data_IF_793651361137
#
_entry.id   IF_793651361137
#
_cell.length_a   1.000
_cell.length_b   1.000
_cell.length_c   1.000
_cell.angle_alpha   90.00
_cell.angle_beta   90.00
_cell.angle_gamma   90.00
#
_symmetry.space_group_name_H-M   'P 1'
#
loop_
_entity.id
_entity.type
_entity.pdbx_description
1 polymer ?
#
# COMPACT_ATOMS: atom_id res chain seq x y z
N UNK A 1 0.14 16.79 -33.52
CA UNK A 1 0.41 15.61 -33.54
C UNK A 1 -0.07 14.34 -32.76
N UNK A 2 -0.38 15.11 -31.27
CA UNK A 2 -1.25 14.25 -30.49
C UNK A 2 -2.80 14.22 -30.48
N UNK A 3 -2.90 15.60 -30.92
CA UNK A 3 -4.55 15.87 -31.29
C UNK A 3 -5.31 14.95 -32.43
N UNK A 4 -4.19 14.64 -33.47
CA UNK A 4 -5.19 13.38 -34.56
C UNK A 4 -5.18 11.94 -34.05
N UNK A 5 -3.70 11.99 -33.16
CA UNK A 5 -4.15 10.70 -32.70
C UNK A 5 -5.26 9.99 -31.82
N UNK A 6 -5.65 11.48 -30.58
CA UNK A 6 -6.67 10.58 -29.77
C UNK A 6 -7.97 10.95 -30.54
N UNK A 7 -7.71 11.85 -31.64
CA UNK A 7 -9.60 11.64 -32.51
C UNK A 7 -9.40 10.38 -33.26
N UNK A 8 -8.53 9.87 -33.93
CA UNK A 8 -8.58 8.69 -35.07
C UNK A 8 -9.12 7.75 -33.96
N UNK A 9 -8.19 7.85 -32.94
CA UNK A 9 -8.62 6.33 -31.42
C UNK A 9 -10.58 6.13 -31.79
N UNK A 10 -11.01 7.68 -31.38
CA UNK A 10 -12.64 7.63 -31.02
C UNK A 10 -12.99 7.42 -32.18
N UNK A 11 -12.80 7.00 -33.31
CA UNK A 11 -13.88 6.18 -34.24
C UNK A 11 -13.50 5.07 -34.30
N UNK A 12 -12.25 4.26 -33.84
CA UNK A 12 -12.15 3.10 -34.06
C UNK A 12 -12.75 1.94 -33.06
N UNK A 13 -12.87 2.93 -31.50
CA UNK A 13 -13.71 2.01 -30.51
C UNK A 13 -14.65 2.05 -30.00
N UNK A 14 -15.74 3.08 -30.96
CA UNK A 14 -17.26 3.59 -30.69
C UNK A 14 -18.33 2.32 -31.12
N UNK A 15 -17.76 1.08 -31.68
CA UNK A 15 -18.95 0.48 -31.93
C UNK A 15 -19.35 -0.78 -31.30
N UNK A 16 -19.25 -0.37 -29.77
CA UNK A 16 -20.37 -1.08 -28.59
C UNK A 16 -20.06 0.04 -27.54
N UNK A 17 -21.28 0.37 -26.78
CA UNK A 17 -21.69 1.15 -25.87
C UNK A 17 -21.01 0.90 -24.63
N UNK A 18 -20.49 0.47 -24.14
CA UNK A 18 -19.61 -0.09 -23.00
C UNK A 18 -18.29 1.49 -23.12
N UNK A 19 -18.54 1.93 -21.69
CA UNK A 19 -17.49 2.83 -21.90
C UNK A 19 -15.88 1.97 -21.12
N UNK A 20 -15.12 1.60 -22.77
CA UNK A 20 -13.90 0.94 -22.34
C UNK A 20 -13.26 1.89 -21.80
N UNK A 21 -12.55 1.43 -20.56
CA UNK A 21 -11.33 2.02 -19.65
C UNK A 21 -10.15 2.27 -20.79
N UNK A 22 -9.79 3.49 -20.57
CA UNK A 22 -8.12 3.85 -21.50
C UNK A 22 -7.10 2.81 -21.02
N UNK A 23 -6.16 2.32 -22.15
CA UNK A 23 -5.51 1.28 -21.85
C UNK A 23 -4.67 1.62 -20.68
N UNK A 24 -4.01 1.11 -19.82
CA UNK A 24 -3.36 0.93 -18.70
C UNK A 24 -2.44 1.60 -18.79
N UNK A 25 -1.60 0.98 -19.88
CA UNK A 25 -0.16 1.67 -20.20
C UNK A 25 -0.04 3.22 -20.63
N UNK A 26 -1.17 3.92 -21.24
CA UNK A 26 -1.41 5.46 -21.20
C UNK A 26 -1.58 6.02 -19.92
N UNK A 27 -2.28 5.44 -18.96
CA UNK A 27 -1.97 6.46 -17.86
C UNK A 27 -1.10 6.34 -17.09
N UNK A 28 0.08 4.63 -17.16
CA UNK A 28 1.40 5.02 -16.43
C UNK A 28 2.09 6.23 -16.70
N UNK A 29 2.40 5.92 -18.26
CA UNK A 29 3.10 6.79 -19.61
C UNK A 29 2.92 8.02 -18.88
N UNK A 30 1.61 8.99 -18.49
CA UNK A 30 1.13 10.08 -18.28
C UNK A 30 1.80 10.35 -17.06
N UNK A 31 1.46 9.44 -16.19
CA UNK A 31 1.96 9.50 -14.62
C UNK A 31 3.29 10.10 -14.65
N UNK A 32 4.36 8.61 -15.16
CA UNK A 32 5.57 8.56 -15.16
C UNK A 32 6.26 9.68 -15.38
N UNK A 33 5.26 10.64 -16.58
CA UNK A 33 6.26 11.87 -17.17
C UNK A 33 5.98 12.83 -16.07
N UNK A 34 4.85 13.03 -15.29
CA UNK A 34 4.01 13.67 -14.39
C UNK A 34 4.50 13.55 -12.96
N UNK A 35 5.56 12.37 -12.93
CA UNK A 35 6.08 12.26 -11.38
C UNK A 35 7.05 13.03 -11.90
N UNK A 36 7.70 12.85 -13.23
CA UNK A 36 9.42 12.88 -13.21
C UNK A 36 9.61 14.65 -13.27
N UNK A 37 9.05 15.40 -13.65
CA UNK A 37 8.27 16.54 -14.07
C UNK A 37 8.35 17.37 -12.72
N UNK A 38 7.27 16.53 -11.82
CA UNK A 38 6.93 17.52 -10.47
C UNK A 38 7.75 17.09 -9.61
N UNK A 39 9.25 16.33 -9.57
CA UNK A 39 10.08 16.02 -8.67
C UNK A 39 11.18 16.63 -8.98
N UNK A 40 11.18 17.22 -10.80
CA UNK A 40 12.50 18.29 -10.99
C UNK A 40 12.20 19.04 -10.72
N UNK A 41 10.78 20.23 -10.82
CA UNK A 41 9.89 21.01 -10.49
C UNK A 41 10.40 21.33 -8.69
N UNK A 42 9.95 20.35 -8.02
CA UNK A 42 10.17 20.41 -6.97
C UNK A 42 11.99 20.78 -6.46
N UNK A 43 12.55 19.97 -6.92
CA UNK A 43 14.10 20.52 -6.60
C UNK A 43 14.16 21.50 -7.18
N UNK A 44 14.32 22.27 -8.46
CA UNK A 44 14.46 23.63 -8.75
C UNK A 44 13.51 24.71 -8.01
N UNK A 45 12.29 24.41 -7.69
CA UNK A 45 11.70 25.29 -6.52
C UNK A 45 12.82 25.51 -5.42
N UNK A 46 13.51 24.61 -5.02
CA UNK A 46 14.04 24.43 -3.75
C UNK A 46 15.16 25.18 -3.40
N UNK A 47 15.75 25.10 -4.65
CA UNK A 47 17.22 25.78 -4.73
C UNK A 47 17.30 26.90 -6.26
N UNK A 48 18.09 27.76 -5.50
CA UNK A 48 18.34 28.98 -6.28
C UNK A 48 18.93 28.88 -7.59
N UNK A 49 18.88 29.46 -8.72
CA UNK A 49 19.85 29.35 -10.13
C UNK A 49 21.06 29.63 -9.49
N UNK A 50 21.25 31.25 -8.52
CA UNK A 50 22.59 31.82 -8.21
C UNK A 50 23.77 31.40 -7.12
N UNK A 51 23.36 29.96 -6.36
CA UNK A 51 24.13 29.25 -5.77
C UNK A 51 24.94 28.09 -6.21
N UNK A 52 25.41 27.22 -5.54
CA UNK A 52 26.39 26.23 -5.88
C UNK A 52 26.17 24.74 -4.80
N UNK A 53 25.99 23.75 -5.48
CA UNK A 53 26.04 22.52 -4.63
C UNK A 53 27.47 21.61 -4.14
N UNK A 54 27.53 21.63 -3.39
CA UNK A 54 28.75 21.04 -2.41
C UNK A 54 28.79 19.65 -1.64
N UNK A 55 29.56 18.76 -2.04
CA UNK A 55 29.23 17.54 -1.14
C UNK A 55 29.97 17.78 0.13
N UNK A 56 29.44 16.88 1.20
CA UNK A 56 30.13 16.34 2.28
C UNK A 56 29.99 15.40 2.49
N UNK A 57 31.37 14.30 3.19
CA UNK A 57 31.07 12.96 3.72
C UNK A 57 30.89 12.96 5.13
N UNK A 58 29.93 12.65 5.71
CA UNK A 58 29.47 11.85 6.81
C UNK A 58 29.14 10.67 7.60
N UNK A 59 30.21 10.09 7.92
CA UNK A 59 30.01 8.61 8.51
C UNK A 59 30.42 7.99 7.20
N UNK A 60 31.14 7.89 6.28
CA UNK A 60 31.00 7.28 5.09
C UNK A 60 30.16 7.20 4.11
N UNK A 61 29.13 8.23 4.27
CA UNK A 61 28.33 8.75 3.34
C UNK A 61 28.45 10.01 2.20
N UNK A 62 27.96 10.24 1.76
CA UNK A 62 28.22 11.33 0.72
C UNK A 62 27.21 12.04 1.19
N UNK A 63 26.85 13.44 1.05
CA UNK A 63 25.44 13.82 1.36
C UNK A 63 25.85 15.47 0.78
N UNK A 64 24.76 15.84 -0.31
CA UNK A 64 25.24 16.91 -0.91
C UNK A 64 23.99 18.24 -0.13
N UNK A 65 24.82 19.31 -0.32
CA UNK A 65 24.13 20.65 0.42
C UNK A 65 24.28 21.83 -0.54
N UNK A 66 23.24 22.65 -0.85
CA UNK A 66 22.87 24.11 -1.70
C UNK A 66 23.72 25.09 -0.98
N UNK A 67 24.55 25.79 -1.51
CA UNK A 67 25.11 26.55 -0.94
C UNK A 67 24.66 28.14 -1.53
N UNK A 68 24.61 29.37 -0.45
CA UNK A 68 24.00 30.32 -1.04
C UNK A 68 25.16 31.68 -0.58
N UNK A 69 25.08 32.79 -0.61
CA UNK A 69 25.92 33.69 0.03
C UNK A 69 27.59 33.63 -0.10
N UNK A 70 27.78 34.53 0.63
CA UNK A 70 29.53 35.11 0.50
C UNK A 70 30.21 34.96 1.92
N UNK A 71 31.05 34.58 2.39
CA UNK A 71 31.31 34.95 4.21
C UNK A 71 31.04 34.50 5.09
N UNK A 72 30.21 35.32 5.83
CA UNK A 72 29.38 34.90 6.98
C UNK A 72 28.02 34.89 6.97
N UNK A 73 27.98 35.08 5.83
CA UNK A 73 26.29 35.24 5.24
C UNK A 73 25.88 33.94 4.53
N UNK A 74 26.55 33.12 4.73
CA UNK A 74 27.28 31.19 4.25
C UNK A 74 25.28 31.00 4.92
N UNK A 75 24.86 29.97 3.65
CA UNK A 75 23.50 29.21 3.96
C UNK A 75 23.74 28.28 3.33
N UNK A 76 23.59 27.38 4.22
CA UNK A 76 23.41 25.79 3.44
C UNK A 76 21.86 25.27 3.64
N UNK A 77 21.32 24.74 2.42
CA UNK A 77 20.71 23.84 2.68
C UNK A 77 20.82 22.25 1.80
N UNK A 78 19.76 21.54 2.73
CA UNK A 78 19.65 20.14 2.58
C UNK A 78 19.32 19.66 1.46
N UNK A 79 20.45 18.85 0.73
CA UNK A 79 19.57 18.52 -1.14
C UNK A 79 18.97 16.87 -1.09
N UNK A 80 20.19 16.22 -0.48
CA UNK A 80 19.80 14.95 -0.22
C UNK A 80 21.25 13.95 -0.34
N UNK A 81 21.22 12.55 0.14
CA UNK A 81 22.40 11.39 -0.17
C UNK A 81 22.97 11.64 -1.40
N UNK A 82 24.28 11.49 -2.01
CA UNK A 82 24.29 10.84 -3.15
C UNK A 82 23.75 9.91 -3.87
N UNK A 83 23.31 9.87 -5.03
CA UNK A 83 22.87 8.94 -5.60
C UNK A 83 23.22 9.43 -7.16
N UNK A 84 22.78 8.59 -8.14
CA UNK A 84 22.69 8.04 -9.76
C UNK A 84 21.81 9.26 -10.11
N UNK A 85 20.75 9.31 -9.53
CA UNK A 85 19.81 10.01 -9.91
C UNK A 85 19.77 11.85 -8.99
N UNK A 86 20.15 12.02 -8.15
CA UNK A 86 20.35 13.16 -7.70
C UNK A 86 21.81 13.77 -8.60
N UNK A 87 22.72 13.19 -8.98
CA UNK A 87 24.18 14.03 -9.16
C UNK A 87 23.39 14.36 -10.99
N UNK A 88 22.68 13.57 -11.38
CA UNK A 88 22.09 13.66 -12.89
C UNK A 88 21.04 15.25 -12.37
N UNK A 89 20.13 15.32 -11.65
CA UNK A 89 19.47 16.47 -11.14
C UNK A 89 20.14 18.17 -10.69
N UNK A 90 20.96 17.59 -10.41
CA UNK A 90 21.87 19.14 -10.03
C UNK A 90 23.05 19.40 -10.96
N UNK A 91 23.24 18.16 -12.56
CA UNK A 91 23.80 18.65 -13.75
C UNK A 91 22.81 19.56 -14.57
N UNK A 92 21.32 19.23 -14.31
CA UNK A 92 20.40 19.71 -15.57
C UNK A 92 19.91 20.80 -14.83
N UNK A 93 19.88 20.99 -13.32
CA UNK A 93 19.35 21.97 -12.30
C UNK A 93 19.57 23.32 -13.51
N UNK A 94 20.13 23.93 -14.05
CA UNK A 94 20.27 25.02 -14.91
C UNK A 94 19.41 25.23 -16.32
N UNK A 95 19.51 23.89 -16.60
CA UNK A 95 18.79 23.69 -18.39
C UNK A 95 17.20 24.09 -17.89
N UNK A 96 16.39 24.00 -16.81
CA UNK A 96 15.32 23.69 -16.90
C UNK A 96 14.09 24.98 -16.70
N UNK A 97 13.41 25.24 -17.05
CA UNK A 97 12.46 26.25 -17.18
C UNK A 97 11.34 25.76 -16.22
N UNK A 98 10.74 26.47 -15.13
CA UNK A 98 9.19 25.72 -14.91
C UNK A 98 7.92 25.67 -16.57
N UNK A 99 7.34 24.31 -15.72
CA UNK A 99 6.81 23.75 -16.97
C UNK A 99 5.55 23.49 -15.56
N UNK A 100 4.86 24.31 -15.49
CA UNK A 100 3.48 24.41 -14.27
C UNK A 100 2.45 24.14 -15.46
N UNK A 101 2.12 24.62 -16.36
CA UNK A 101 0.71 24.79 -17.44
C UNK A 101 1.21 23.42 -17.82
N UNK A 102 2.21 22.74 -18.15
CA UNK A 102 2.33 21.10 -19.17
C UNK A 102 1.82 20.12 -17.71
N UNK A 103 2.63 19.84 -16.40
CA UNK A 103 1.56 19.52 -15.45
C UNK A 103 0.91 19.14 -15.44
N UNK A 104 0.11 20.64 -14.90
CA UNK A 104 -1.59 20.71 -14.92
C UNK A 104 -1.89 20.14 -15.74
N UNK A 105 -1.79 20.29 -17.20
CA UNK A 105 -2.55 19.55 -17.83
C UNK A 105 -2.42 18.30 -17.54
N UNK A 106 -0.75 17.84 -17.24
CA UNK A 106 -0.98 15.89 -17.34
C UNK A 106 -1.64 15.64 -16.28
N UNK A 107 -2.11 16.66 -15.09
CA UNK A 107 -2.38 16.23 -13.50
C UNK A 107 -4.08 16.19 -13.97
N UNK A 108 -4.44 17.03 -14.75
CA UNK A 108 -5.88 17.63 -15.18
C UNK A 108 -6.42 16.21 -16.19
N UNK A 109 -5.04 15.72 -16.77
CA UNK A 109 -5.78 14.32 -17.80
C UNK A 109 -6.02 13.04 -17.03
N UNK A 110 -5.14 13.17 -15.85
CA UNK A 110 -5.14 12.03 -14.87
C UNK A 110 -6.78 11.98 -14.30
N UNK A 111 -6.93 13.10 -13.65
CA UNK A 111 -8.15 13.20 -12.62
C UNK A 111 -9.12 13.19 -14.10
N UNK A 112 -9.30 13.94 -14.74
CA UNK A 112 -10.80 14.35 -15.88
C UNK A 112 -10.92 13.25 -16.90
N UNK A 113 -10.10 12.29 -17.27
CA UNK A 113 -9.95 11.22 -18.59
C UNK A 113 -10.14 9.90 -17.84
N UNK A 114 -8.79 9.74 -17.15
CA UNK A 114 -8.52 8.07 -16.25
C UNK A 114 -9.61 8.10 -15.06
N UNK A 115 -9.95 9.37 -14.24
CA UNK A 115 -10.69 9.48 -12.91
C UNK A 115 -10.04 9.00 -11.82
N UNK A 116 -8.68 9.64 -11.86
CA UNK A 116 -7.67 9.45 -10.80
C UNK A 116 -8.38 10.36 -9.13
N UNK A 117 -8.18 10.23 -8.61
CA UNK A 117 -8.94 10.46 -7.39
C UNK A 117 -7.61 11.57 -7.28
N UNK A 118 -8.64 12.94 -6.46
CA UNK A 118 -7.83 14.12 -6.26
C UNK A 118 -8.23 14.71 -4.64
N UNK A 119 -7.41 15.01 -4.00
CA UNK A 119 -7.63 15.30 -2.45
C UNK A 119 -8.49 16.48 -2.52
N UNK A 120 -9.16 17.02 -1.00
CA UNK A 120 -10.40 18.18 -1.17
C UNK A 120 -9.45 19.28 -1.39
N UNK A 121 -9.49 20.35 -2.09
CA UNK A 121 -8.93 21.61 -2.60
C UNK A 121 -7.86 22.37 -0.87
N UNK A 122 -8.62 21.80 0.28
CA UNK A 122 -8.11 22.29 1.58
C UNK A 122 -6.76 21.78 1.94
N UNK A 123 -7.10 20.13 1.85
CA UNK A 123 -6.05 19.36 1.95
C UNK A 123 -4.98 19.20 1.15
N UNK A 124 -5.11 19.87 -0.25
CA UNK A 124 -4.19 19.73 -1.05
C UNK A 124 -3.41 20.72 -1.00
N UNK A 125 -4.20 21.75 -0.87
CA UNK A 125 -3.35 23.28 -0.67
C UNK A 125 -2.48 23.46 0.58
N UNK A 126 -2.70 22.65 1.90
CA UNK A 126 -2.33 22.42 2.85
C UNK A 126 -0.78 21.32 2.58
N UNK A 127 -1.12 20.36 1.59
CA UNK A 127 0.01 19.79 1.19
C UNK A 127 0.81 20.29 0.36
N UNK A 128 0.95 21.34 -0.65
CA UNK A 128 1.08 22.43 -1.54
C UNK A 128 2.45 23.03 -0.49
N UNK A 129 1.46 23.69 0.52
CA UNK A 129 2.58 24.41 1.11
C UNK A 129 3.40 23.81 2.22
N UNK A 130 2.91 22.40 2.85
CA UNK A 130 4.11 21.57 3.29
C UNK A 130 5.39 21.25 2.61
N UNK A 131 5.40 20.95 0.57
CA UNK A 131 6.15 20.50 0.17
C UNK A 131 6.88 21.78 -0.24
N UNK A 132 6.48 22.87 0.09
CA UNK A 132 7.15 23.87 -0.30
C UNK A 132 8.19 24.44 0.50
N UNK A 133 7.73 24.24 1.99
CA UNK A 133 8.10 24.45 3.51
C UNK A 133 9.32 23.61 3.12
N UNK A 134 9.94 22.42 2.49
CA UNK A 134 10.87 21.20 2.35
C UNK A 134 10.64 20.08 3.29
N UNK A 135 9.07 20.20 3.74
CA UNK A 135 8.98 18.30 4.34
C UNK A 135 9.04 17.56 3.90
N UNK A 136 8.96 16.95 2.67
CA UNK A 136 9.40 16.07 2.11
C UNK A 136 10.65 16.03 1.38
N UNK A 137 11.72 16.94 1.24
CA UNK A 137 12.87 16.96 1.03
C UNK A 137 13.35 16.83 1.91
N UNK A 138 13.02 17.09 3.68
CA UNK A 138 14.09 16.79 4.71
C UNK A 138 13.56 15.41 5.12
N UNK A 139 13.34 14.19 4.23
CA UNK A 139 12.41 13.07 4.77
C UNK A 139 11.37 13.21 5.57
N UNK A 140 10.49 13.53 5.40
CA UNK A 140 9.43 13.89 5.64
C UNK A 140 8.40 12.89 4.71
N UNK A 141 7.87 11.71 5.44
CA UNK A 141 6.55 10.66 4.39
C UNK A 141 5.03 11.27 4.28
N UNK A 142 4.41 11.40 3.20
CA UNK A 142 3.10 11.46 3.96
C UNK A 142 2.55 10.45 3.74
N UNK A 143 1.55 9.75 5.07
CA UNK A 143 1.03 8.34 5.31
C UNK A 143 -0.49 8.89 5.51
N UNK A 144 -0.54 7.81 5.84
CA UNK A 144 -2.68 7.48 6.14
C UNK A 144 -3.07 7.41 5.04
N UNK A 145 -4.53 8.23 4.69
CA UNK A 145 -5.28 8.43 3.89
C UNK A 145 -4.72 8.67 2.76
N UNK A 146 -4.63 10.01 2.68
CA UNK A 146 -4.22 10.81 1.79
C UNK A 146 -2.63 10.69 0.81
N UNK A 147 -1.97 9.65 1.93
CA UNK A 147 -0.84 9.01 1.26
C UNK A 147 -1.62 7.77 0.19
N UNK A 148 -2.83 6.95 0.67
CA UNK A 148 -3.64 6.01 -0.08
C UNK A 148 -4.37 6.50 -1.55
N UNK A 149 -4.26 8.15 -1.40
CA UNK A 149 -4.64 8.61 -2.72
C UNK A 149 -3.58 8.73 -3.70
N UNK A 150 -2.35 8.23 -3.63
CA UNK A 150 -1.92 8.64 -4.89
C UNK A 150 -1.43 7.10 -5.36
N UNK A 151 -1.70 6.10 -4.80
CA UNK A 151 -1.91 4.43 -5.46
C UNK A 151 -2.11 4.19 -6.34
N UNK A 152 -3.89 4.55 -7.01
CA UNK A 152 -4.09 4.26 -7.94
C UNK A 152 -3.19 5.24 -9.38
N UNK A 153 -2.79 6.16 -9.14
CA UNK A 153 -1.86 6.82 -10.41
C UNK A 153 -0.73 5.80 -10.06
N UNK A 154 -0.18 5.65 -9.01
CA UNK A 154 1.38 4.41 -9.10
C UNK A 154 1.40 3.28 -9.83
N UNK A 155 0.45 2.49 -9.38
CA UNK A 155 -0.27 1.22 -9.66
C UNK A 155 -0.97 0.74 -11.45
N UNK A 156 -1.69 2.40 -11.90
CA UNK A 156 -2.17 2.49 -12.90
C UNK A 156 -3.57 1.56 -12.68
N UNK A 157 -4.06 1.63 -11.73
CA UNK A 157 -5.70 1.04 -11.83
C UNK A 157 -6.72 2.07 -10.45
N UNK A 158 -7.65 1.18 -10.75
CA UNK A 158 -8.45 2.30 -9.76
C UNK A 158 -9.18 1.51 -8.48
N UNK A 159 -8.90 2.32 -7.47
CA UNK A 159 -9.51 2.25 -6.22
C UNK A 159 -10.61 2.13 -5.78
N UNK A 160 -11.21 1.84 -5.01
CA UNK A 160 -12.31 2.42 -4.42
C UNK A 160 -13.13 3.51 -3.79
N UNK A 161 -13.27 4.43 -3.73
CA UNK A 161 -13.46 6.06 -4.30
C UNK A 161 -13.96 6.39 -2.24
N UNK A 162 -14.48 5.25 -1.72
CA UNK A 162 -14.86 5.56 -0.33
C UNK A 162 -13.83 5.52 0.75
N UNK A 163 -12.87 4.98 0.31
CA UNK A 163 -11.63 4.59 1.38
C UNK A 163 -10.65 5.75 1.23
N UNK A 164 -10.80 6.56 0.04
CA UNK A 164 -9.99 8.17 -0.11
C UNK A 164 -10.41 9.28 0.39
N UNK A 165 -11.73 9.15 1.25
CA UNK A 165 -12.00 10.66 2.18
C UNK A 165 -11.32 10.42 3.63
N UNK A 166 -10.51 11.93 3.54
CA UNK A 166 -10.17 12.20 5.00
C UNK A 166 -9.77 13.23 4.87
N UNK A 167 -10.44 13.73 6.39
CA UNK A 167 -9.51 15.51 6.82
C UNK A 167 -8.55 15.80 7.42
N UNK A 168 -7.80 14.66 7.27
CA UNK A 168 -6.80 14.20 8.12
C UNK A 168 -5.32 14.17 7.33
N UNK A 169 -4.12 14.87 7.52
CA UNK A 169 -2.90 15.10 7.03
C UNK A 169 -1.91 14.54 7.75
N UNK A 170 -1.52 12.93 7.59
CA UNK A 170 -0.27 12.76 8.21
C UNK A 170 0.72 12.54 8.29
N UNK A 171 2.03 13.19 8.46
CA UNK A 171 3.03 13.70 7.95
C UNK A 171 4.07 12.87 8.74
N UNK A 172 4.95 11.58 8.71
CA UNK A 172 5.67 10.95 9.30
C UNK A 172 7.81 11.18 8.57
N UNK A 173 8.08 11.21 9.66
CA UNK A 173 9.37 11.28 9.66
C UNK A 173 10.80 10.36 10.74
N UNK A 174 11.42 9.79 10.16
CA UNK A 174 12.62 9.47 11.19
C UNK A 174 13.21 10.30 12.03
N UNK A 175 13.47 10.47 13.75
CA UNK A 175 13.99 11.45 14.38
C UNK A 175 15.27 11.58 13.91
N UNK A 176 16.48 10.33 13.44
CA UNK A 176 17.89 10.35 12.81
C UNK A 176 17.87 11.03 12.27
N UNK A 177 16.82 10.97 11.03
CA UNK A 177 16.98 11.96 9.54
C UNK A 177 16.64 13.26 9.85
N UNK A 178 15.42 13.58 11.16
CA UNK A 178 15.38 15.16 11.26
C UNK A 178 16.95 15.47 12.12
N UNK A 179 17.78 14.99 12.80
CA UNK A 179 19.04 15.61 13.64
C UNK A 179 19.90 15.79 12.53
N UNK A 180 19.89 14.80 11.47
CA UNK A 180 21.39 14.45 10.64
C UNK A 180 21.71 15.37 9.62
N UNK A 181 20.00 16.21 8.99
CA UNK A 181 19.78 16.92 8.14
C UNK A 181 20.77 18.36 7.99
N UNK A 182 20.64 19.08 9.21
CA UNK A 182 21.74 20.48 9.61
C UNK A 182 20.41 21.36 8.53
N UNK A 183 19.44 21.05 7.83
CA UNK A 183 18.81 21.97 7.81
C UNK A 183 17.30 21.80 8.28
N UNK A 184 15.91 23.19 8.14
CA UNK A 184 15.17 22.89 8.87
C UNK A 184 13.81 23.70 8.03
N UNK A 185 12.44 23.05 8.21
CA UNK A 185 11.93 24.17 7.33
C UNK A 185 11.50 25.37 8.33
N UNK A 186 10.46 26.44 7.86
CA UNK A 186 9.90 27.17 9.25
C UNK A 186 9.01 26.56 10.04
N UNK A 187 8.50 26.83 11.09
CA UNK A 187 7.80 26.38 12.27
C UNK A 187 6.17 25.96 11.46
N UNK A 188 6.23 24.04 11.77
CA UNK A 188 4.80 23.91 11.17
C UNK A 188 4.03 24.88 10.92
N UNK A 189 3.52 25.65 12.11
CA UNK A 189 2.62 25.94 12.61
C UNK A 189 2.25 27.81 11.21
N UNK A 190 3.39 28.06 11.66
CA UNK A 190 3.59 29.26 10.63
C UNK A 190 3.06 28.66 8.87
N UNK A 191 3.90 27.70 8.59
CA UNK A 191 3.77 26.99 7.27
C UNK A 191 2.40 27.13 7.01
N UNK A 192 1.37 26.41 7.92
CA UNK A 192 -0.40 26.38 7.90
C UNK A 192 -0.75 27.19 8.23
N UNK A 193 -0.40 28.24 9.26
CA UNK A 193 -1.18 29.65 8.79
C UNK A 193 -1.43 30.64 8.14
N UNK A 194 -0.21 30.33 6.78
CA UNK A 194 -0.40 31.25 5.70
C UNK A 194 -1.04 30.35 4.60
N UNK A 195 -1.21 29.43 5.20
CA UNK A 195 -2.54 28.24 3.98
C UNK A 195 -3.57 28.77 4.46
N UNK A 196 -4.07 28.62 6.01
CA UNK A 196 -5.46 29.21 6.90
C UNK A 196 -4.94 29.32 8.21
N UNK A 197 -4.86 31.02 8.22
CA UNK A 197 -5.11 31.66 9.65
C UNK A 197 -5.47 31.28 10.98
N UNK A 198 -6.94 30.77 10.85
CA UNK A 198 -7.23 29.56 12.01
C UNK A 198 -6.81 28.27 12.31
N UNK A 199 -5.69 28.18 11.55
CA UNK A 199 -5.02 26.90 12.14
C UNK A 199 -4.45 27.39 13.68
N UNK A 200 -4.58 26.42 14.73
CA UNK A 200 -4.42 26.52 15.56
C UNK A 200 -3.82 24.69 16.31
N UNK A 201 -2.09 25.39 17.42
CA UNK A 201 -1.99 23.99 17.79
C UNK A 201 -3.02 22.95 18.84
N UNK A 202 -3.07 22.17 18.71
CA UNK A 202 -4.01 20.59 19.79
C UNK A 202 -2.51 20.63 20.42
N UNK A 203 -2.88 21.14 22.27
CA UNK A 203 -1.89 20.56 23.40
C UNK A 203 -1.79 18.67 23.31
N UNK A 204 -1.03 17.91 23.34
CA UNK A 204 -0.72 16.63 23.28
C UNK A 204 -1.35 16.39 25.02
N UNK A 205 -1.58 15.09 25.00
CA UNK A 205 -2.63 14.81 26.03
C UNK A 205 -1.44 14.14 27.61
N UNK A 206 -0.88 13.97 26.67
CA UNK A 206 0.30 13.25 27.86
C UNK A 206 1.25 14.54 28.90
N UNK A 207 1.50 15.66 27.49
CA UNK A 207 2.64 16.51 28.06
C UNK A 207 2.05 17.91 27.20
N UNK A 208 0.76 18.54 27.68
CA UNK A 208 0.65 19.86 27.24
C UNK A 208 1.12 20.85 26.57
N UNK A 209 2.70 20.90 26.72
CA UNK A 209 3.18 21.97 26.37
C UNK A 209 3.89 21.67 25.12
N UNK A 210 3.81 20.22 24.47
CA UNK A 210 4.34 19.74 23.17
C UNK A 210 3.03 19.81 22.20
N UNK A 211 3.53 19.81 21.04
CA UNK A 211 2.49 19.81 20.39
C UNK A 211 2.79 19.15 18.72
N UNK A 212 1.94 17.93 19.28
CA UNK A 212 1.75 16.82 17.57
C UNK A 212 1.08 17.27 16.26
N UNK A 213 0.03 18.51 16.28
CA UNK A 213 -0.84 18.28 16.03
C UNK A 213 -1.54 19.56 16.08
N UNK A 214 -1.85 19.99 14.56
CA UNK A 214 -2.70 20.96 14.40
C UNK A 214 -4.27 21.38 13.49
N UNK A 215 -5.06 21.72 13.97
CA UNK A 215 -6.27 21.92 13.58
C UNK A 215 -6.93 23.23 13.27
N UNK A 216 -7.67 23.68 11.81
CA UNK A 216 -8.71 24.88 11.17
C UNK A 216 -9.82 24.34 11.47
N UNK A 217 -10.12 25.79 11.23
CA UNK A 217 -11.45 25.47 11.08
C UNK A 217 -12.02 25.13 10.20
N UNK A 218 -13.16 24.20 9.98
CA UNK A 218 -13.49 23.50 9.13
C UNK A 218 -13.17 21.88 9.06
N UNK A 219 -12.18 21.87 10.23
CA UNK A 219 -11.86 20.76 10.27
C UNK A 219 -10.67 19.60 9.86
N UNK A 220 -9.86 20.56 9.02
CA UNK A 220 -8.60 20.01 8.39
C UNK A 220 -7.56 19.75 9.81
N UNK A 221 -7.25 18.61 9.85
CA UNK A 221 -6.29 17.93 11.04
C UNK A 221 -4.48 17.85 9.96
N UNK A 222 -4.11 18.57 10.66
CA UNK A 222 -2.38 17.83 10.39
C UNK A 222 -1.66 17.52 11.43
N UNK A 223 -1.15 16.08 11.78
CA UNK A 223 -0.22 15.15 12.63
C UNK A 223 0.89 14.67 12.37
N UNK A 224 1.40 15.30 12.82
CA UNK A 224 3.38 14.67 12.73
C UNK A 224 3.38 13.65 13.70
N UNK A 225 4.19 12.75 13.20
CA UNK A 225 4.26 11.28 13.41
C UNK A 225 5.95 10.85 13.58
N UNK A 226 5.68 10.08 14.06
CA UNK A 226 8.05 9.65 14.64
C UNK A 226 7.70 8.30 14.72
N UNK A 227 8.46 7.48 14.11
CA UNK A 227 8.62 5.95 14.77
C UNK A 227 9.19 5.67 16.27
N UNK A 228 8.15 5.09 16.89
CA UNK A 228 8.21 4.59 18.17
C UNK A 228 9.96 3.39 18.31
N UNK A 229 10.50 3.94 18.75
CA UNK A 229 11.86 3.23 19.12
C UNK A 229 12.10 2.56 20.76
N UNK A 230 11.38 2.01 21.35
CA UNK A 230 11.47 0.91 22.23
C UNK A 230 10.26 0.45 23.05
N UNK A 231 10.36 0.23 24.04
CA UNK A 231 8.58 0.59 24.99
C UNK A 231 8.18 1.44 25.35
N UNK A 232 8.00 2.26 24.93
CA UNK A 232 7.50 3.64 24.38
C UNK A 232 6.44 4.19 25.46
N UNK A 233 7.02 5.23 26.44
CA UNK A 233 6.32 5.77 27.51
C UNK A 233 4.75 6.72 26.33
N UNK A 234 4.79 7.15 25.19
CA UNK A 234 3.65 7.87 24.76
C UNK A 234 4.66 9.09 24.55
N UNK A 235 5.39 9.58 25.47
CA UNK A 235 5.58 10.84 25.28
C UNK A 235 6.41 11.69 23.93
N UNK A 236 5.66 12.93 23.06
CA UNK A 236 6.15 13.26 22.04
C UNK A 236 7.41 13.40 21.96
N UNK A 237 8.05 13.48 20.76
CA UNK A 237 9.34 13.86 20.44
C UNK A 237 9.78 14.93 19.49
N UNK A 238 10.89 15.89 19.54
CA UNK A 238 10.91 16.83 18.77
C UNK A 238 11.27 15.68 17.61
N UNK A 239 11.08 16.83 16.80
CA UNK A 239 11.77 17.10 15.12
C UNK A 239 12.11 18.31 14.85
N UNK A 240 13.53 18.25 15.08
CA UNK A 240 13.84 19.67 14.61
C UNK A 240 13.93 20.43 13.41
N UNK A 241 14.19 19.50 12.30
CA UNK A 241 14.05 19.87 10.78
C UNK A 241 12.70 19.98 10.59
N UNK A 242 11.77 19.81 11.24
CA UNK A 242 10.29 20.30 10.84
C UNK A 242 10.10 21.46 11.59
N UNK A 243 10.59 21.71 12.57
CA UNK A 243 10.57 22.72 13.76
C UNK A 243 9.13 22.72 14.24
N UNK A 244 8.61 21.34 14.70
CA UNK A 244 7.49 20.39 15.63
C UNK A 244 8.05 19.67 16.37
N UNK A 245 6.93 18.94 17.19
CA UNK A 245 6.86 17.94 17.64
C UNK A 245 5.97 16.77 17.02
N UNK A 246 6.61 15.60 17.26
CA UNK A 246 5.50 14.35 16.54
C UNK A 246 5.57 13.24 17.73
N UNK A 247 4.10 12.55 17.68
CA UNK A 247 3.34 11.42 17.77
C UNK A 247 4.53 10.39 17.83
N UNK A 248 5.15 9.94 18.78
CA UNK A 248 5.47 7.91 18.47
C UNK A 248 4.39 7.30 18.30
N UNK A 249 4.71 6.43 17.24
CA UNK A 249 3.74 5.30 16.87
C UNK A 249 4.37 4.11 16.66
N UNK A 250 3.72 2.92 17.11
CA UNK A 250 4.49 1.96 17.07
C UNK A 250 3.71 1.25 15.42
N UNK A 251 5.20 0.45 14.81
CA UNK A 251 5.00 -0.23 13.43
C UNK A 251 5.00 0.86 12.54
N UNK A 252 5.30 2.64 12.64
CA UNK A 252 5.33 2.89 11.49
C UNK A 252 7.14 3.14 11.23
N UNK A 253 8.16 2.62 11.66
CA UNK A 253 9.01 2.14 11.12
C UNK A 253 9.41 1.56 9.91
N UNK A 254 8.70 0.40 10.08
CA UNK A 254 8.15 -0.56 8.91
C UNK A 254 7.42 0.45 7.77
N UNK A 255 6.47 1.11 7.85
CA UNK A 255 5.65 1.61 6.96
C UNK A 255 6.60 2.58 6.23
N UNK A 256 7.11 3.60 6.73
CA UNK A 256 8.13 4.94 5.90
C UNK A 256 8.98 4.41 6.06
N UNK A 257 9.62 3.14 5.72
CA UNK A 257 11.03 2.43 5.45
C UNK A 257 10.90 2.60 3.68
N UNK A 258 11.96 2.86 3.26
CA UNK A 258 12.40 2.51 1.80
C UNK A 258 11.16 3.19 1.35
N UNK A 259 10.53 4.92 1.49
CA UNK A 259 9.29 5.44 0.98
C UNK A 259 9.64 5.42 -0.84
N UNK A 260 8.69 5.52 -1.49
CA UNK A 260 8.52 5.71 -3.10
C UNK A 260 8.03 7.09 -3.22
N UNK A 261 8.36 7.88 -4.37
CA UNK A 261 8.14 9.17 -4.53
C UNK A 261 6.68 8.91 -5.50
N UNK A 262 5.90 10.07 -4.91
CA UNK A 262 4.85 9.87 -5.48
C UNK A 262 4.29 11.34 -5.94
N UNK A 263 2.91 11.28 -6.63
CA UNK A 263 2.47 12.28 -7.00
C UNK A 263 1.24 12.84 -6.07
N UNK A 264 0.79 13.82 -5.61
CA UNK A 264 -0.69 13.66 -5.26
C UNK A 264 -1.39 15.01 -6.35
N UNK A 265 -2.39 14.23 -6.94
CA UNK A 265 -2.95 14.93 -8.02
C UNK A 265 -3.73 16.68 -7.82
N UNK A 266 -3.06 17.32 -7.14
CA UNK A 266 -3.97 18.44 -6.91
C UNK A 266 -3.18 20.03 -7.62
N UNK A 267 -3.19 20.87 -7.95
CA UNK A 267 -2.96 21.86 -9.29
C UNK A 267 -2.23 21.34 -10.02
N UNK A 268 -0.69 21.61 -10.42
CA UNK A 268 0.45 21.05 -11.08
C UNK A 268 0.90 19.66 -10.58
N UNK A 269 0.30 18.86 -9.66
CA UNK A 269 0.96 17.93 -9.14
C UNK A 269 2.15 18.57 -8.03
N UNK A 270 1.71 17.59 -6.51
CA UNK A 270 2.57 17.69 -5.86
C UNK A 270 3.85 16.42 -5.25
N UNK A 271 5.15 17.06 -5.57
CA UNK A 271 5.83 16.20 -5.23
C UNK A 271 6.37 15.59 -4.05
N UNK A 272 5.35 14.13 -3.53
CA UNK A 272 6.01 13.87 -1.90
C UNK A 272 6.59 12.35 -1.97
N UNK A 273 6.75 12.16 -0.95
CA UNK A 273 7.14 10.94 -0.41
C UNK A 273 6.09 9.61 0.22
N UNK A 274 5.51 8.88 -0.38
CA UNK A 274 5.15 7.95 0.43
C UNK A 274 5.10 6.94 0.72
N UNK A 275 4.18 5.41 1.75
CA UNK A 275 4.98 4.74 1.76
C UNK A 275 5.35 3.59 0.36
N UNK A 276 5.81 2.87 0.17
CA UNK A 276 5.58 1.87 -0.77
C UNK A 276 3.99 0.71 -0.91
N UNK A 277 3.70 0.37 -1.65
CA UNK A 277 2.29 -0.05 -1.85
C UNK A 277 1.74 -1.27 -0.99
N UNK A 278 3.41 -2.37 -0.74
CA UNK A 278 2.97 -3.59 -0.66
C UNK A 278 3.38 -2.91 1.41
N UNK A 279 4.15 -2.56 1.79
CA UNK A 279 4.64 -2.00 3.34
C UNK A 279 3.11 -1.48 3.85
N UNK A 280 2.46 -0.79 2.96
CA UNK A 280 1.05 -0.11 3.32
C UNK A 280 -0.12 -0.76 3.82
N UNK A 281 0.08 -1.66 2.72
CA UNK A 281 -1.35 -3.03 3.05
C UNK A 281 -0.86 -3.69 4.22
N UNK A 282 0.42 -4.11 4.42
CA UNK A 282 0.95 -4.91 5.45
C UNK A 282 0.58 -3.92 7.06
N UNK A 283 1.28 -2.75 6.79
CA UNK A 283 1.08 -2.49 7.94
C UNK A 283 -0.48 -2.04 8.44
N UNK A 284 -1.21 -1.84 7.32
CA UNK A 284 -2.70 -1.82 7.64
C UNK A 284 -3.57 -2.75 7.94
N UNK A 285 -2.54 -4.45 8.24
CA UNK A 285 -3.61 -5.47 8.63
C UNK A 285 -3.23 -4.98 9.83
N UNK A 286 -1.79 -4.97 10.70
CA UNK A 286 -1.10 -5.12 11.66
C UNK A 286 -1.86 -4.13 12.71
N UNK A 287 -1.83 -2.65 12.20
CA UNK A 287 -2.75 -1.82 12.50
C UNK A 287 -4.23 -1.71 12.96
N UNK A 288 -5.13 -2.68 12.10
CA UNK A 288 -5.86 -2.50 12.40
C UNK A 288 -7.06 -3.38 13.73
N UNK A 289 -5.91 -4.42 14.02
CA UNK A 289 -6.20 -4.72 14.96
C UNK A 289 -5.45 -4.34 16.60
N UNK A 290 -4.90 -3.26 16.84
CA UNK A 290 -4.56 -2.29 17.84
C UNK A 290 -5.47 -1.08 17.50
N UNK A 291 -6.16 -0.69 16.82
CA UNK A 291 -6.82 0.54 17.06
C UNK A 291 -7.64 0.50 18.05
N UNK A 292 -8.31 1.42 18.77
CA UNK A 292 -9.25 1.14 19.75
C UNK A 292 -10.47 2.27 19.64
N UNK A 293 -10.25 3.12 18.60
CA UNK A 293 -11.05 4.10 18.22
C UNK A 293 -12.46 3.79 17.45
N UNK A 294 -12.96 2.50 17.73
CA UNK A 294 -14.02 1.62 16.76
C UNK A 294 -13.94 0.92 15.76
N UNK A 295 -15.40 0.21 15.31
CA UNK A 295 -15.29 -0.35 14.28
C UNK A 295 -14.79 -0.06 12.76
N UNK A 296 -15.26 1.11 12.95
CA UNK A 296 -15.05 1.88 11.12
C UNK A 296 -13.92 2.12 11.09
N UNK A 297 -12.59 2.39 11.70
CA UNK A 297 -11.38 2.48 11.41
C UNK A 297 -10.87 1.54 10.97
N UNK A 298 -10.65 0.59 12.03
CA UNK A 298 -10.84 -0.73 11.46
C UNK A 298 -11.44 -1.21 10.37
N UNK A 299 -12.55 -1.10 10.27
CA UNK A 299 -13.05 -1.85 8.77
C UNK A 299 -12.49 -0.86 7.38
N UNK A 300 -11.98 0.39 7.78
CA UNK A 300 -11.75 1.49 6.65
C UNK A 300 -9.97 0.50 5.96
N UNK A 301 -9.36 -0.18 7.78
CA UNK A 301 -7.81 -0.07 7.28
C UNK A 301 -7.92 -1.45 6.76
N UNK A 302 -8.93 -2.29 6.94
CA UNK A 302 -8.90 -3.81 6.16
C UNK A 302 -9.28 -3.93 4.81
N UNK A 303 -10.31 -2.52 4.52
CA UNK A 303 -10.82 -2.57 3.26
C UNK A 303 -9.57 -1.96 2.36
N UNK A 304 -8.75 -0.80 2.69
CA UNK A 304 -7.55 -0.29 1.96
C UNK A 304 -6.62 -1.59 1.85
N UNK A 305 -6.09 -2.72 2.91
CA UNK A 305 -5.30 -3.75 2.96
C UNK A 305 -5.78 -4.11 1.85
N UNK A 306 -7.14 -4.86 1.78
CA UNK A 306 -7.56 -5.77 1.03
C UNK A 306 -7.73 -5.28 -0.42
N UNK A 307 -7.75 -3.82 -0.76
CA UNK A 307 -7.90 -3.24 -2.24
C UNK A 307 -6.58 -3.32 -2.64
N UNK A 308 -4.97 -3.36 -2.16
CA UNK A 308 -3.89 -3.11 -2.20
C UNK A 308 -3.61 -4.15 -2.71
N UNK A 309 -3.94 -5.53 -1.68
CA UNK A 309 -3.60 -7.14 -1.70
C UNK A 309 -3.82 -7.52 -3.08
N UNK A 310 -5.36 -7.22 -3.23
CA UNK A 310 -5.30 -7.73 -4.41
C UNK A 310 -5.08 -7.00 -5.69
N UNK A 311 -5.02 -6.36 -5.88
CA UNK A 311 -3.87 -5.23 -6.73
C UNK A 311 -1.89 -5.87 -6.73
N UNK A 312 -1.85 -5.86 -6.21
CA UNK A 312 -0.63 -6.19 -5.88
C UNK A 312 0.12 -7.97 -5.97
N UNK A 313 -1.04 -8.46 -5.67
CA UNK A 313 -0.71 -10.01 -6.32
C UNK A 313 -0.85 -10.31 -7.67
N UNK A 314 -1.48 -9.30 -8.13
CA UNK A 314 -1.09 -9.06 -9.86
C UNK A 314 -0.05 -8.55 -10.30
N UNK A 315 0.32 -6.97 -9.96
CA UNK A 315 0.73 -6.19 -10.54
C UNK A 315 2.45 -6.46 -10.25
N UNK A 316 2.35 -6.61 -8.69
CA UNK A 316 3.71 -6.45 -8.16
C UNK A 316 3.81 -7.92 -7.09
N UNK A 317 4.01 -8.49 -7.00
CA UNK A 317 3.43 -10.11 -6.46
C UNK A 317 4.68 -10.35 -5.16
N UNK A 318 6.46 -10.27 -6.47
CA UNK A 318 7.85 -10.29 -5.56
C UNK A 318 7.88 -9.01 -4.23
N UNK A 319 7.25 -7.58 -4.95
CA UNK A 319 7.50 -6.22 -3.63
C UNK A 319 6.52 -6.84 -2.53
N UNK A 320 4.83 -7.31 -2.66
CA UNK A 320 4.14 -7.94 -1.79
C UNK A 320 4.43 -8.84 -0.57
N UNK A 321 5.66 -10.14 -1.35
CA UNK A 321 6.46 -11.15 -1.23
C UNK A 321 7.60 -10.29 0.17
N UNK A 322 8.25 -10.17 -0.76
CA UNK A 322 9.13 -9.31 0.68
C UNK A 322 8.69 -8.56 1.80
N UNK A 323 8.17 -7.47 1.40
CA UNK A 323 7.13 -7.06 2.71
C UNK A 323 6.74 -7.66 3.31
N UNK A 324 5.63 -8.83 2.87
CA UNK A 324 5.45 -9.93 3.81
C UNK A 324 6.14 -10.59 4.78
N UNK A 325 7.31 -11.27 4.17
CA UNK A 325 8.59 -11.49 4.96
C UNK A 325 9.07 -11.15 5.59
N UNK A 326 9.49 -10.09 5.43
CA UNK A 326 10.18 -8.61 6.58
C UNK A 326 9.46 -8.12 7.65
N UNK A 327 8.20 -8.47 7.12
CA UNK A 327 6.91 -7.91 8.64
C UNK A 327 7.30 -9.18 9.29
N UNK A 328 6.64 -10.62 9.02
CA UNK A 328 7.18 -11.54 9.83
C UNK A 328 8.12 -11.47 10.63
N UNK A 329 9.47 -11.75 9.77
CA UNK A 329 10.96 -11.28 10.78
C UNK A 329 10.87 -10.70 11.52
N UNK A 330 10.29 -9.47 11.79
CA UNK A 330 9.91 -8.49 12.96
C UNK A 330 9.59 -9.20 14.25
N UNK A 331 9.06 -10.28 14.47
CA UNK A 331 8.63 -11.25 15.38
C UNK A 331 7.21 -11.55 15.44
N UNK A 332 6.74 -12.18 16.93
CA UNK A 332 5.82 -13.16 16.55
C UNK A 332 4.71 -12.52 17.11
N UNK A 333 4.58 -10.75 17.83
CA UNK A 333 4.14 -9.76 17.85
C UNK A 333 3.24 -9.96 16.30
N UNK A 334 4.13 -9.53 15.82
CA UNK A 334 4.25 -9.05 13.72
C UNK A 334 3.06 -10.00 13.32
N UNK A 335 3.57 -11.04 13.18
CA UNK A 335 3.13 -12.58 12.56
C UNK A 335 1.58 -12.80 13.61
N UNK A 336 1.25 -12.57 14.77
CA UNK A 336 0.34 -12.71 15.27
C UNK A 336 -0.68 -11.49 14.57
N UNK A 337 -0.66 -10.18 14.82
CA UNK A 337 -1.34 -8.98 14.34
C UNK A 337 -1.53 -9.42 12.57
N UNK A 338 -0.32 -9.41 11.82
CA UNK A 338 -0.34 -10.16 10.56
C UNK A 338 -1.97 -10.93 10.07
N UNK A 339 -1.52 -12.04 10.96
CA UNK A 339 -2.41 -13.14 10.27
C UNK A 339 -4.08 -12.58 10.64
N UNK A 340 -3.82 -12.50 11.92
CA UNK A 340 -5.17 -11.81 12.37
C UNK A 340 -5.63 -10.77 11.57
N UNK A 341 -5.20 -9.75 11.04
CA UNK A 341 -5.45 -8.61 9.97
C UNK A 341 -5.73 -9.40 8.85
N UNK A 342 -5.07 -10.41 8.45
CA UNK A 342 -5.52 -11.31 7.19
C UNK A 342 -6.70 -12.10 7.01
N UNK A 343 -7.11 -12.83 8.23
CA UNK A 343 -8.68 -13.09 8.63
C UNK A 343 -9.47 -12.57 8.24
N UNK A 344 -9.23 -11.15 8.57
CA UNK A 344 -10.43 -10.47 8.62
C UNK A 344 -10.58 -9.81 6.36
N UNK A 345 -9.39 -10.18 6.39
CA UNK A 345 -9.91 -9.19 4.23
C UNK A 345 -11.02 -10.96 3.96
N UNK A 346 -11.48 -10.23 3.03
CA UNK A 346 -12.38 -11.67 2.29
C UNK A 346 -11.49 -12.53 1.40
N UNK A 347 -12.31 -13.87 1.06
CA UNK A 347 -11.61 -14.88 1.33
C UNK A 347 -10.78 -15.06 0.01
N UNK A 348 -11.27 -14.52 -1.17
CA UNK A 348 -10.42 -14.61 -2.49
C UNK A 348 -9.29 -13.73 -2.66
N UNK A 349 -9.51 -12.71 -1.30
CA UNK A 349 -8.17 -11.78 -2.03
C UNK A 349 -7.56 -12.62 -0.65
N UNK A 350 -7.57 -13.36 0.36
CA UNK A 350 -7.10 -13.74 1.26
C UNK A 350 -6.20 -14.58 0.85
N UNK A 351 -6.85 -15.74 0.45
CA UNK A 351 -6.58 -16.81 -0.66
C UNK A 351 -5.32 -16.35 -1.57
N UNK A 352 -5.49 -15.45 -2.57
CA UNK A 352 -4.80 -14.79 -3.63
C UNK A 352 -3.31 -14.52 -2.97
N UNK A 353 -3.59 -13.91 -1.53
CA UNK A 353 -2.58 -12.68 -1.01
C UNK A 353 -1.58 -14.19 -0.81
N UNK A 354 -1.92 -15.24 0.00
CA UNK A 354 -1.23 -16.40 1.04
C UNK A 354 -0.59 -17.13 -0.37
N UNK A 355 -1.12 -17.18 -1.25
CA UNK A 355 -0.96 -18.09 -2.54
C UNK A 355 0.60 -17.13 -3.41
N UNK A 356 0.39 -15.75 -3.31
CA UNK A 356 1.69 -14.86 -3.84
C UNK A 356 2.74 -15.55 -3.05
N UNK A 357 2.42 -14.73 -1.75
CA UNK A 357 3.69 -14.61 -0.89
C UNK A 357 4.05 -16.32 -0.23
N UNK A 358 3.84 -17.55 -0.75
CA UNK A 358 3.82 -18.75 -0.41
C UNK A 358 3.81 -19.58 0.69
N UNK A 359 2.55 -18.90 1.26
CA UNK A 359 2.26 -18.90 2.52
C UNK A 359 0.60 -20.04 2.36
N UNK A 360 0.31 -20.40 3.50
CA UNK A 360 -0.67 -21.99 4.02
C UNK A 360 -1.88 -21.17 4.72
N UNK A 361 -2.72 -21.99 4.27
CA UNK A 361 -4.00 -20.98 4.70
C UNK A 361 -3.81 -21.12 6.29
N UNK A 362 -3.55 -22.43 6.90
CA UNK A 362 -3.15 -22.67 8.56
C UNK A 362 -2.22 -21.64 9.46
N UNK A 363 -2.01 -20.62 8.36
CA UNK A 363 -1.09 -19.55 9.25
C UNK A 363 -2.52 -18.19 9.59
N UNK A 364 -3.61 -18.91 9.64
CA UNK A 364 -4.88 -17.88 9.83
C UNK A 364 -5.42 -18.25 10.56
N UNK A 365 -5.63 -17.67 11.93
CA UNK A 365 -5.83 -17.62 13.48
C UNK A 365 -7.40 -18.12 13.06
N UNK A 366 -7.85 -19.23 13.56
CA UNK A 366 -9.26 -19.92 13.33
C UNK A 366 -9.59 -20.17 12.21
N UNK A 367 -8.87 -20.36 11.17
CA UNK A 367 -9.47 -20.85 9.76
C UNK A 367 -9.59 -22.07 9.75
N UNK A 368 -10.63 -22.99 9.61
CA UNK A 368 -10.75 -24.06 9.24
C UNK A 368 -11.96 -24.52 8.24
N UNK A 369 -12.00 -25.86 7.93
CA UNK A 369 -12.47 -26.29 6.52
C UNK A 369 -14.19 -27.44 7.48
N UNK A 370 -15.03 -26.36 7.26
CA UNK A 370 -15.81 -27.30 7.95
C UNK A 370 -17.11 -27.85 7.04
N UNK A 371 -17.89 -28.89 7.35
CA UNK A 371 -18.76 -29.68 6.19
C UNK A 371 -20.56 -29.18 6.22
N UNK A 372 -21.29 -28.58 5.60
CA UNK A 372 -22.36 -28.98 5.40
C UNK A 372 -22.90 -30.48 5.44
N UNK A 373 -24.19 -30.84 5.80
CA UNK A 373 -24.85 -32.27 5.49
C UNK A 373 -25.46 -32.30 3.90
N UNK A 374 -24.95 -30.74 3.36
CA UNK A 374 -25.93 -31.07 2.15
C UNK A 374 -25.34 -32.12 1.09
N UNK A 375 -26.43 -32.54 0.18
CA UNK A 375 -25.84 -33.40 -0.75
C UNK A 375 -25.31 -33.23 -1.59
N UNK A 376 -24.16 -34.04 -2.05
CA UNK A 376 -22.88 -34.04 -3.09
C UNK A 376 -23.83 -34.21 -4.62
N UNK A 377 -23.00 -33.27 -5.41
CA UNK A 377 -23.63 -33.43 -7.02
C UNK A 377 -22.25 -33.92 -7.78
N UNK A 378 -22.59 -34.28 -8.80
CA UNK A 378 -21.80 -34.75 -9.94
C UNK A 378 -21.78 -33.67 -10.74
N UNK A 379 -21.06 -33.36 -11.01
CA UNK A 379 -20.36 -32.13 -12.28
C UNK A 379 -19.87 -32.37 -13.22
N UNK A 380 -21.08 -33.15 -14.16
CA UNK A 380 -20.67 -33.53 -15.48
C UNK A 380 -19.75 -32.24 -16.62
N UNK A 381 -19.46 -31.35 -16.57
CA UNK A 381 -18.81 -30.50 -17.29
C UNK A 381 -16.96 -30.23 -16.97
N UNK A 382 -17.04 -30.67 -15.57
CA UNK A 382 -15.99 -30.44 -14.44
C UNK A 382 -15.33 -31.74 -14.37
N UNK A 383 -16.15 -33.01 -14.49
CA UNK A 383 -15.97 -34.33 -14.22
C UNK A 383 -15.05 -34.68 -12.93
N UNK A 384 -16.67 -34.23 -11.83
CA UNK A 384 -16.04 -33.66 -10.33
C UNK A 384 -17.10 -34.22 -9.47
N UNK A 385 -16.93 -34.75 -8.60
CA UNK A 385 -18.34 -34.85 -7.43
C UNK A 385 -18.00 -33.82 -6.18
N UNK A 386 -19.07 -32.32 -6.57
CA UNK A 386 -19.20 -31.47 -6.10
C UNK A 386 -19.91 -31.35 -5.01
N UNK A 387 -18.93 -30.51 -3.34
CA UNK A 387 -19.96 -30.60 -2.49
C UNK A 387 -19.54 -29.41 -1.60
N UNK A 388 -20.20 -29.24 -0.46
CA UNK A 388 -20.04 -27.23 -0.03
C UNK A 388 -19.05 -27.50 1.47
N UNK A 389 -18.25 -26.45 1.73
CA UNK A 389 -17.66 -26.60 2.64
C UNK A 389 -17.62 -25.41 3.18
N UNK A 390 -17.49 -24.43 4.55
CA UNK A 390 -17.78 -23.26 4.78
C UNK A 390 -15.94 -23.65 5.58
N UNK A 391 -15.53 -21.92 5.29
CA UNK A 391 -14.32 -21.89 6.39
C UNK A 391 -14.22 -20.32 6.66
N UNK A 392 -14.36 -19.68 8.13
CA UNK A 392 -14.52 -18.37 8.69
C UNK A 392 -16.13 -17.73 8.18
N UNK A 393 -16.89 -18.51 7.90
CA UNK A 393 -18.53 -18.44 7.93
C UNK A 393 -18.59 -18.45 6.35
N UNK A 394 -17.57 -18.40 5.20
CA UNK A 394 -17.39 -17.85 3.90
C UNK A 394 -17.89 -19.66 3.25
N UNK A 395 -18.76 -19.49 2.24
CA UNK A 395 -18.60 -20.72 1.65
C UNK A 395 -16.95 -21.44 0.73
N UNK A 396 -16.70 -22.12 0.66
CA UNK A 396 -15.89 -23.04 0.07
C UNK A 396 -16.48 -24.09 -0.65
N UNK A 397 -15.69 -23.87 -2.07
CA UNK A 397 -16.66 -24.91 -3.27
C UNK A 397 -15.50 -25.93 -2.99
N UNK A 398 -16.02 -27.45 -2.59
CA UNK A 398 -15.08 -28.16 -2.40
C UNK A 398 -15.49 -29.54 -3.74
N UNK A 399 -14.34 -30.21 -4.02
CA UNK A 399 -14.76 -31.21 -5.01
C UNK A 399 -13.80 -32.52 -5.33
N UNK A 400 -14.27 -33.50 -5.55
CA UNK A 400 -13.00 -34.49 -5.29
C UNK A 400 -13.32 -34.78 -6.99
N UNK A 401 -12.34 -35.15 -8.16
CA UNK A 401 -11.96 -35.42 -9.27
C UNK A 401 -12.63 -37.21 -9.71
N UNK A 402 -13.29 -37.21 -10.89
CA UNK A 402 -13.61 -38.36 -11.36
C UNK A 402 -12.19 -39.88 -11.31
N UNK A 403 -11.26 -39.28 -11.28
CA UNK A 403 -10.23 -39.98 -11.52
C UNK A 403 -9.53 -40.87 -9.81
N UNK A 404 -9.53 -39.29 -8.88
CA UNK A 404 -9.44 -39.84 -7.73
C UNK A 404 -10.93 -41.06 -6.83
N UNK A 405 -11.66 -40.66 -7.25
CA UNK A 405 -12.89 -41.43 -7.02
C UNK A 405 -12.46 -42.89 -7.50
N UNK A 406 -12.41 -42.90 -8.58
CA UNK A 406 -12.66 -44.55 -9.94
C UNK A 406 -10.89 -44.68 -9.01
N UNK A 407 -9.66 -44.73 -9.12
CA UNK A 407 -8.51 -44.99 -8.32
C UNK A 407 -8.76 -45.51 -7.00
N UNK A 408 -9.31 -44.70 -6.04
CA UNK A 408 -9.04 -44.94 -4.88
C UNK A 408 -10.06 -44.86 -3.82
N UNK A 409 -11.76 -45.32 -4.48
CA UNK A 409 -13.24 -45.15 -3.29
C UNK A 409 -13.55 -46.43 -4.51
N UNK A 410 -12.99 -47.08 -5.17
CA UNK A 410 -13.41 -48.30 -6.03
C UNK A 410 -15.19 -48.05 -7.01
N UNK A 411 -14.85 -46.70 -7.74
CA UNK A 411 -15.77 -46.41 -8.57
C UNK A 411 -15.87 -46.43 -9.92
N UNK A 412 -14.42 -47.13 -10.04
CA UNK A 412 -13.92 -47.32 -11.63
C UNK A 412 -15.49 -48.56 -12.30
N UNK A 413 -15.77 -48.32 -13.74
CA UNK A 413 -17.07 -48.48 -14.92
C UNK A 413 -18.18 -47.84 -13.89
N UNK A 414 -18.19 -46.93 -12.66
CA UNK A 414 -19.84 -47.00 -12.16
C UNK A 414 -20.08 -45.51 -12.99
N UNK A 415 -21.20 -44.92 -13.38
CA UNK A 415 -22.06 -44.18 -13.46
C UNK A 415 -22.25 -43.31 -12.98
N UNK A 416 -22.59 -41.59 -12.72
CA UNK A 416 -22.82 -40.41 -12.44
C UNK A 416 -23.58 -40.74 -10.58
N UNK A 417 -24.38 -41.41 -10.91
CA UNK A 417 -24.98 -41.93 -9.29
C UNK A 417 -24.08 -42.77 -8.73
N UNK A 418 -23.61 -43.81 -9.31
CA UNK A 418 -22.87 -44.94 -8.64
C UNK A 418 -21.50 -44.06 -7.93
N UNK A 419 -20.55 -42.70 -8.65
CA UNK A 419 -20.02 -41.91 -8.17
C UNK A 419 -20.56 -41.37 -7.32
N UNK A 420 -21.45 -40.65 -7.01
CA UNK A 420 -22.54 -39.98 -5.76
C UNK A 420 -22.57 -40.80 -4.53
N UNK A 421 -22.82 -42.14 -5.00
CA UNK A 421 -22.98 -43.14 -4.04
C UNK A 421 -21.60 -43.48 -3.38
N UNK A 422 -20.74 -43.69 -3.83
CA UNK A 422 -19.28 -43.84 -3.44
C UNK A 422 -18.74 -42.75 -2.59
N UNK A 423 -18.85 -41.82 -3.19
CA UNK A 423 -18.53 -40.63 -2.16
C UNK A 423 -19.15 -40.26 -1.23
N UNK A 424 -20.56 -40.73 -0.65
CA UNK A 424 -21.75 -40.93 0.20
C UNK A 424 -21.07 -41.94 0.94
N UNK A 425 -20.54 -43.21 0.72
CA UNK A 425 -19.96 -43.99 1.47
C UNK A 425 -18.63 -43.99 2.24
N UNK A 426 -17.74 -42.66 1.56
CA UNK A 426 -16.22 -42.43 2.46
C UNK A 426 -16.11 -41.00 2.34
N UNK A 427 -17.62 -40.48 2.62
CA UNK A 427 -17.83 -38.85 3.25
C UNK A 427 -16.89 -38.06 4.04
N UNK A 428 -16.78 -39.18 5.15
CA UNK A 428 -15.54 -38.88 6.21
C UNK A 428 -14.53 -38.47 5.70
N UNK A 429 -13.58 -39.84 4.71
CA UNK A 429 -12.38 -39.71 4.40
C UNK A 429 -11.79 -38.24 3.62
N UNK A 430 -13.13 -38.23 2.53
CA UNK A 430 -12.87 -37.20 1.46
C UNK A 430 -12.70 -36.11 2.16
N UNK A 431 -13.70 -35.72 2.99
CA UNK A 431 -13.90 -34.50 3.65
C UNK A 431 -12.50 -34.60 4.42
N UNK A 432 -11.95 -34.99 5.39
CA UNK A 432 -10.76 -35.02 6.00
C UNK A 432 -9.49 -34.98 5.01
N UNK A 433 -9.76 -35.03 3.86
CA UNK A 433 -8.51 -34.57 2.45
C UNK A 433 -8.94 -33.48 2.11
N UNK A 434 -10.06 -33.41 2.03
CA UNK A 434 -10.36 -31.86 1.12
C UNK A 434 -9.85 -30.52 2.55
N UNK A 435 -9.85 -31.24 3.78
CA UNK A 435 -10.05 -30.07 4.85
C UNK A 435 -8.23 -30.23 5.24
N UNK A 436 -7.28 -31.10 5.03
CA UNK A 436 -6.09 -31.56 4.86
C UNK A 436 -5.30 -30.77 4.03
N UNK A 437 -6.00 -30.69 3.13
CA UNK A 437 -5.57 -29.62 1.75
C UNK A 437 -6.07 -28.70 1.91
N UNK A 438 -6.73 -28.41 2.00
CA UNK A 438 -7.54 -26.55 2.38
C UNK A 438 -6.47 -25.92 2.68
N UNK A 439 -6.53 -26.88 3.96
CA UNK A 439 -5.60 -26.09 5.35
C UNK A 439 -3.92 -25.71 5.07
N UNK A 440 -3.32 -27.13 4.65
CA UNK A 440 -1.98 -27.10 4.44
C UNK A 440 -1.53 -27.43 2.94
N UNK A 441 -2.25 -27.32 2.30
CA UNK A 441 -1.77 -27.06 0.98
C UNK A 441 -1.40 -26.23 0.10
N UNK A 442 -0.83 -26.77 -1.23
CA UNK A 442 -0.76 -24.64 -2.07
C UNK A 442 -2.52 -24.43 -2.66
N UNK A 443 -2.35 -23.34 -2.68
CA UNK A 443 -3.17 -22.72 -3.17
C UNK A 443 -3.43 -22.49 -4.67
N UNK A 444 -4.75 -23.77 -4.98
CA UNK A 444 -4.79 -23.93 -6.44
C UNK A 444 -5.92 -22.47 -7.34
N UNK A 445 -6.48 -22.30 -6.61
CA UNK A 445 -7.63 -21.37 -6.67
C UNK A 445 -8.19 -20.60 -5.34
N UNK A 446 -8.56 -19.62 -5.41
CA UNK A 446 -9.36 -18.93 -4.34
C UNK A 446 -10.40 -19.60 -3.87
N UNK A 447 -10.93 -19.72 -2.80
CA UNK A 447 -12.16 -20.12 -2.08
C UNK A 447 -12.87 -21.39 -2.38
N UNK A 448 -11.98 -22.23 -3.41
CA UNK A 448 -11.82 -23.57 -3.78
C UNK A 448 -10.74 -24.77 -3.42
N UNK A 449 -11.61 -25.83 -3.39
CA UNK A 449 -10.44 -27.10 -3.01
C UNK A 449 -10.76 -28.01 -3.80
N UNK A 450 -10.13 -28.42 -4.43
CA UNK A 450 -10.05 -30.01 -6.01
C UNK A 450 -9.26 -31.13 -5.30
N UNK A 451 -9.88 -32.16 -4.65
CA UNK A 451 -9.15 -33.00 -4.69
C UNK A 451 -8.79 -34.02 -5.69
N UNK A 452 -7.11 -34.38 -5.93
CA UNK A 452 -7.02 -35.40 -7.22
C UNK A 452 -6.20 -36.27 -6.33
N UNK A 453 -5.93 -37.48 -7.15
CA UNK A 453 -5.72 -38.96 -7.23
C UNK A 453 -4.02 -38.24 -6.91
N UNK A 454 -3.37 -37.81 -6.66
CA UNK A 454 -1.89 -37.37 -5.89
C UNK A 454 -2.08 -36.66 -4.75
N UNK A 455 -3.51 -36.11 -4.43
CA UNK A 455 -3.67 -35.93 -2.74
C UNK A 455 -3.84 -37.05 -1.79
N UNK A 456 -4.73 -38.19 -2.38
CA UNK A 456 -4.56 -39.39 -1.77
C UNK A 456 -3.50 -40.14 -1.43
N UNK A 457 -2.62 -40.07 -2.15
CA UNK A 457 -1.22 -41.42 -1.94
C UNK A 457 -0.73 -40.44 -0.97
N UNK A 458 -0.17 -39.20 -1.15
CA UNK A 458 0.22 -38.44 -0.04
C UNK A 458 0.29 -38.67 1.37
N UNK A 459 -1.44 -39.13 2.26
CA UNK A 459 -1.30 -39.05 2.90
C UNK A 459 -1.08 -40.47 3.78
N UNK A 460 -0.75 -41.77 3.38
CA UNK A 460 0.32 -42.23 3.93
C UNK A 460 1.93 -42.05 4.17
N UNK A 461 1.84 -41.61 5.36
CA UNK A 461 2.92 -40.88 6.11
C UNK A 461 4.49 -41.07 5.36
N UNK A 462 5.00 -39.89 5.70
CA UNK A 462 6.85 -40.13 5.47
C UNK A 462 7.45 -40.37 6.95
N UNK A 463 7.79 -42.18 6.66
CA UNK A 463 8.82 -41.92 8.09
C UNK A 463 9.64 -40.78 8.03
N UNK A 464 10.01 -39.86 9.12
CA UNK A 464 10.88 -39.34 9.70
C UNK A 464 12.66 -40.47 9.19
N UNK A 465 13.36 -39.68 8.11
CA UNK A 465 14.51 -40.13 8.27
C UNK A 465 15.64 -39.38 9.00
N UNK A 466 16.07 -40.05 10.52
CA UNK A 466 16.76 -39.38 11.30
C UNK A 466 18.28 -39.12 10.86
#
# INVERSE_FOLDING_TARGET
MWKSVILNMRKEYNCSGEAVAPPKLVLQTIYAELLDRSINAAFDNAFAEDGSFIAKTVKNRKYWYFQTGTGENRSQRYVGPETPDLLERIARHKEHRDDIKERRALASTLVRSFGLPRPLPEIGNVLAALADAGVFRLRGVLVGTVAFQAYPAMLGVRLPGALLQTGDIDNAQFRNASVAVGDSTPPAIDVLKNVDATFRAVPHVVDGRRVTSYVAKGGVRVDFLTPNTGEGTGEPQALPALQTDAQPLRFLDYLIHDPEPAVILHGAGISVRVPAPARFAIHKLIVSRRRRDGTAKRDKDIQQAAALLLTLSELRPHDLKEAWDEARERGPTWRQLLEEGLAGVESATRDLTLRTVGAIRSLIPGIDLEFDSAPPRYDLSRDVVAFAGRALGRQVSCAISREALDDHFGTDGLDKDGRVQAFLRSRSKIEQMARAKYLNGPIEEPDAVLVKTSDVRGSAGRPSRG
#
